data_IF_090117179162
#
_entry.id   IF_090117179162
#
_cell.length_a   1.000
_cell.length_b   1.000
_cell.length_c   1.000
_cell.angle_alpha   90.00
_cell.angle_beta   90.00
_cell.angle_gamma   90.00
#
_symmetry.space_group_name_H-M   'P 1'
#
loop_
_entity.id
_entity.type
_entity.pdbx_description
1 polymer ?
#
# COMPACT_ATOMS: atom_id res chain seq x y z
N UNK A 1 9.36 -13.42 -9.50
CA UNK A 1 8.42 -13.39 -9.06
C UNK A 1 7.25 -12.51 -9.96
N UNK A 2 6.28 -13.01 -10.39
CA UNK A 2 5.57 -12.51 -11.70
C UNK A 2 4.19 -11.64 -11.31
N UNK A 3 4.13 -10.01 -10.79
CA UNK A 3 2.77 -9.76 -10.89
C UNK A 3 1.90 -9.71 -12.31
N UNK A 4 1.22 -10.23 -12.28
CA UNK A 4 0.01 -9.83 -13.65
C UNK A 4 -0.73 -10.23 -13.81
N UNK A 5 -1.73 -9.48 -14.21
CA UNK A 5 -3.79 -9.53 -14.33
C UNK A 5 -4.62 -9.55 -12.87
N UNK A 6 -3.83 -8.83 -11.77
CA UNK A 6 -3.93 -8.46 -10.63
C UNK A 6 -3.95 -9.74 -9.76
N UNK A 7 -2.88 -10.43 -10.15
CA UNK A 7 -2.42 -11.25 -8.87
C UNK A 7 -0.86 -11.36 -9.09
N UNK A 8 -0.47 -12.46 -7.91
CA UNK A 8 1.41 -12.49 -7.44
C UNK A 8 1.30 -13.51 -7.03
N UNK A 9 1.96 -14.41 -7.35
CA UNK A 9 2.21 -15.91 -7.00
C UNK A 9 3.29 -15.69 -5.97
N UNK A 10 2.96 -16.31 -4.64
CA UNK A 10 3.75 -15.96 -3.20
C UNK A 10 4.53 -17.53 -3.37
N UNK A 11 3.90 -18.09 -3.47
CA UNK A 11 4.32 -19.91 -3.30
C UNK A 11 3.65 -21.01 -4.63
N UNK A 12 4.33 -22.40 -4.12
CA UNK A 12 3.97 -23.30 -4.86
C UNK A 12 2.53 -23.31 -4.55
N UNK A 13 1.29 -22.94 -5.23
CA UNK A 13 0.13 -22.92 -4.94
C UNK A 13 -0.68 -22.01 -4.07
N UNK A 14 0.40 -20.69 -3.96
CA UNK A 14 -0.62 -19.76 -3.18
C UNK A 14 -0.16 -18.71 -3.75
N UNK A 15 -1.44 -17.58 -4.15
CA UNK A 15 -1.75 -16.95 -4.66
C UNK A 15 -2.27 -15.36 -4.52
N UNK A 16 -1.83 -14.10 -4.22
CA UNK A 16 -2.51 -13.05 -3.84
C UNK A 16 -3.21 -12.54 -5.17
N UNK A 17 -4.26 -12.67 -5.30
CA UNK A 17 -4.90 -11.87 -6.29
C UNK A 17 -5.43 -10.63 -5.26
N UNK A 18 -4.20 -9.55 -5.73
CA UNK A 18 -4.70 -8.02 -5.17
C UNK A 18 -5.86 -7.48 -6.02
N UNK A 19 -6.70 -7.47 -6.78
CA UNK A 19 -7.61 -7.20 -7.72
C UNK A 19 -9.12 -7.18 -6.32
N UNK A 20 -8.60 -8.57 -5.73
CA UNK A 20 -9.87 -9.14 -4.95
C UNK A 20 -9.95 -8.85 -3.54
N UNK A 21 -8.83 -9.35 -3.15
CA UNK A 21 -7.95 -8.93 -1.70
C UNK A 21 -7.05 -8.02 -1.51
N UNK A 22 -7.18 -6.82 -1.65
CA UNK A 22 -6.45 -6.20 -2.00
C UNK A 22 -5.39 -5.80 -1.26
N UNK A 23 -5.99 -5.91 0.32
CA UNK A 23 -5.14 -4.87 1.07
C UNK A 23 -4.44 -6.02 2.15
N UNK A 24 -2.93 -6.68 2.85
CA UNK A 24 -2.47 -7.44 3.03
C UNK A 24 -1.80 -6.80 4.72
N UNK A 25 -1.99 -7.57 5.80
CA UNK A 25 -1.26 -7.30 6.63
C UNK A 25 0.22 -8.54 6.71
N UNK A 26 1.28 -8.44 7.19
CA UNK A 26 1.99 -9.35 7.49
C UNK A 26 2.60 -8.94 8.90
N UNK A 27 2.79 -10.48 9.76
CA UNK A 27 3.29 -10.15 10.95
C UNK A 27 4.50 -11.26 11.04
N UNK A 28 5.37 -10.69 11.75
CA UNK A 28 6.26 -11.85 11.71
C UNK A 28 7.19 -11.13 12.62
N UNK A 29 8.05 -12.06 13.79
CA UNK A 29 9.36 -10.87 14.36
C UNK A 29 10.68 -10.71 14.02
N UNK A 30 11.40 -10.18 14.46
CA UNK A 30 12.99 -10.17 13.93
C UNK A 30 13.55 -11.66 13.19
N UNK A 31 14.29 -11.42 12.10
CA UNK A 31 14.79 -12.33 11.90
C UNK A 31 13.30 -13.39 10.74
N UNK A 32 12.24 -13.09 10.98
CA UNK A 32 11.37 -14.24 9.92
C UNK A 32 11.45 -13.91 8.56
N UNK A 33 11.92 -12.67 8.22
CA UNK A 33 12.58 -12.64 6.66
C UNK A 33 11.26 -12.05 6.10
N UNK A 34 10.22 -10.81 7.11
CA UNK A 34 9.42 -10.08 7.07
C UNK A 34 9.71 -8.94 5.88
N UNK A 35 10.94 -8.09 6.20
CA UNK A 35 11.63 -7.20 5.23
C UNK A 35 11.67 -7.55 3.48
N UNK A 36 12.70 -9.23 3.87
CA UNK A 36 12.47 -9.68 2.27
C UNK A 36 11.45 -10.26 1.66
N UNK A 37 10.38 -10.25 2.17
CA UNK A 37 9.18 -10.70 1.73
C UNK A 37 8.55 -9.61 1.17
N UNK A 38 8.54 -8.42 1.74
CA UNK A 38 8.05 -6.64 1.18
C UNK A 38 8.94 -6.82 -0.02
N UNK A 39 10.12 -6.41 -0.24
CA UNK A 39 10.85 -6.45 -1.17
C UNK A 39 10.99 -7.36 -2.24
N UNK A 40 10.71 -8.30 -2.41
CA UNK A 40 9.96 -9.20 -3.47
C UNK A 40 8.78 -8.74 -3.59
N UNK A 41 7.80 -8.23 -3.21
CA UNK A 41 6.65 -7.82 -3.68
C UNK A 41 6.93 -6.77 -4.38
N UNK A 42 7.64 -5.82 -3.92
CA UNK A 42 7.99 -4.46 -4.21
C UNK A 42 8.82 -4.57 -5.68
N UNK A 43 9.65 -6.15 -5.45
CA UNK A 43 10.41 -6.03 -6.84
C UNK A 43 9.08 -6.46 -7.81
N UNK A 44 8.47 -7.55 -7.68
CA UNK A 44 7.59 -8.07 -8.36
C UNK A 44 6.18 -7.19 -9.07
N UNK A 45 6.15 -5.97 -8.49
CA UNK A 45 4.98 -4.73 -8.96
C UNK A 45 5.88 -3.50 -9.17
N UNK A 46 7.10 -3.74 -9.30
CA UNK A 46 7.63 -2.57 -9.93
C UNK A 46 7.62 -3.06 -11.62
N UNK A 47 7.39 -4.70 -12.10
CA UNK A 47 7.01 -4.83 -13.55
C UNK A 47 6.37 -4.75 -14.00
N UNK A 48 4.90 -3.88 -13.23
CA UNK A 48 3.87 -3.47 -13.23
C UNK A 48 3.62 -2.37 -13.95
N UNK A 49 2.79 -1.34 -13.95
CA UNK A 49 2.30 -0.33 -14.02
C UNK A 49 1.90 0.63 -12.66
N UNK A 50 2.06 -0.38 -11.73
CA UNK A 50 1.86 0.26 -10.49
C UNK A 50 2.67 1.46 -10.03
N UNK A 51 2.09 2.24 -8.76
CA UNK A 51 2.83 3.06 -8.17
C UNK A 51 2.97 2.25 -6.44
N UNK A 52 4.07 2.53 -6.44
CA UNK A 52 4.71 2.11 -5.24
C UNK A 52 4.83 3.53 -4.16
N UNK A 53 4.38 3.26 -3.08
CA UNK A 53 4.57 4.48 -2.07
C UNK A 53 5.17 3.60 -0.58
N UNK A 54 6.63 4.29 -0.11
CA UNK A 54 7.22 2.93 0.85
C UNK A 54 7.65 3.70 2.06
N UNK A 55 6.94 3.59 2.75
CA UNK A 55 6.89 4.33 4.55
C UNK A 55 7.89 3.14 5.42
N UNK A 56 8.76 3.63 5.84
CA UNK A 56 9.69 3.19 7.34
C UNK A 56 10.10 4.02 8.13
N UNK A 57 9.06 3.76 9.21
CA UNK A 57 9.42 4.96 10.28
C UNK A 57 10.67 4.96 10.78
N UNK A 58 11.24 3.68 10.82
CA UNK A 58 12.83 3.05 11.52
C UNK A 58 13.87 3.12 11.04
N UNK A 59 13.90 3.99 9.40
CA UNK A 59 14.58 4.33 8.58
C UNK A 59 15.83 3.37 8.70
N UNK A 60 15.19 1.87 7.99
CA UNK A 60 15.72 0.84 8.28
C UNK A 60 16.40 0.58 6.72
N UNK A 61 16.07 -0.45 6.20
CA UNK A 61 16.72 -1.98 4.93
C UNK A 61 15.53 -1.08 3.64
N UNK A 62 14.63 -0.69 4.26
CA UNK A 62 13.36 -0.01 2.77
C UNK A 62 13.75 1.63 2.57
N UNK A 63 14.36 2.18 3.66
CA UNK A 63 14.05 3.51 3.36
C UNK A 63 15.41 3.77 2.50
N UNK A 64 16.56 2.66 2.22
CA UNK A 64 17.55 2.70 1.14
C UNK A 64 17.18 3.01 0.00
N UNK A 65 16.29 2.71 -0.23
CA UNK A 65 15.39 2.41 -1.75
C UNK A 65 15.06 3.80 -2.14
N UNK A 66 15.28 5.03 -1.30
CA UNK A 66 14.87 6.20 -2.03
C UNK A 66 16.15 6.87 -2.80
N UNK A 67 17.08 6.11 -3.11
CA UNK A 67 18.02 6.28 -3.63
C UNK A 67 18.09 6.06 -4.86
N UNK A 68 16.60 4.98 -5.81
CA UNK A 68 16.48 4.59 -6.59
C UNK A 68 15.11 5.12 -6.97
N UNK A 69 14.08 5.25 -5.63
CA UNK A 69 12.98 5.44 -6.09
C UNK A 69 12.39 6.47 -5.01
N UNK A 70 11.73 7.56 -6.04
CA UNK A 70 11.28 8.70 -5.35
C UNK A 70 10.44 8.83 -4.08
N UNK A 71 9.33 7.46 -4.06
CA UNK A 71 8.31 7.54 -3.25
C UNK A 71 8.27 7.29 -1.96
N UNK A 72 9.67 7.15 -1.53
CA UNK A 72 10.37 6.57 -0.42
C UNK A 72 9.96 7.64 1.48
N UNK A 73 9.53 7.56 2.04
CA UNK A 73 9.72 8.46 3.49
C UNK A 73 9.96 7.36 4.60
N UNK A 74 10.57 8.30 5.52
CA UNK A 74 10.76 7.39 6.93
C UNK A 74 10.48 9.05 8.43
N UNK A 75 10.72 10.42 7.65
CA UNK A 75 10.01 11.48 8.50
C UNK A 75 8.91 11.37 8.74
N UNK A 76 8.52 11.91 9.91
CA UNK A 76 6.92 11.41 10.59
C UNK A 76 5.92 12.41 9.82
N UNK A 77 6.91 13.60 9.66
CA UNK A 77 5.38 14.82 8.52
C UNK A 77 5.31 14.17 7.06
N UNK A 78 6.54 13.86 6.00
CA UNK A 78 6.88 13.54 4.91
C UNK A 78 5.67 12.17 4.86
N UNK A 79 5.70 11.03 6.16
CA UNK A 79 4.98 9.77 6.15
C UNK A 79 3.28 10.15 6.44
N UNK A 80 3.03 11.51 7.33
CA UNK A 80 1.59 12.10 7.65
C UNK A 80 1.45 12.88 6.22
N UNK A 81 1.88 13.15 5.36
CA UNK A 81 2.07 13.38 4.25
C UNK A 81 1.53 13.22 3.00
N UNK A 82 2.15 11.96 3.04
CA UNK A 82 1.98 11.09 2.41
C UNK A 82 0.59 10.15 2.24
N UNK A 83 0.47 9.76 3.37
CA UNK A 83 -1.16 9.21 3.58
C UNK A 83 -2.14 10.09 3.20
N UNK A 84 -1.85 11.64 3.81
CA UNK A 84 -2.57 12.04 3.14
C UNK A 84 -3.00 12.22 1.58
N UNK A 85 -2.09 12.61 1.17
CA UNK A 85 -2.00 12.69 -0.35
C UNK A 85 -2.63 11.51 -1.03
N UNK A 86 -2.62 10.14 -0.30
CA UNK A 86 -2.53 9.28 -1.21
C UNK A 86 -3.99 8.96 -1.13
N UNK A 87 -4.72 8.77 0.46
CA UNK A 87 -5.96 9.31 0.56
C UNK A 87 -7.07 10.19 -0.42
N UNK A 88 -6.41 11.37 -0.47
CA UNK A 88 -6.78 12.35 -1.53
C UNK A 88 -6.78 12.14 -2.83
N UNK A 89 -5.64 11.24 -3.61
CA UNK A 89 -5.84 10.80 -4.48
C UNK A 89 -6.93 9.48 -4.79
N UNK A 90 -6.84 8.69 -3.68
CA UNK A 90 -8.06 7.51 -4.11
C UNK A 90 -9.36 8.45 -3.86
N UNK A 91 -9.81 9.50 -3.52
CA UNK A 91 -10.89 10.09 -3.33
C UNK A 91 -11.38 10.62 -4.67
N UNK A 92 -10.33 11.46 -5.17
CA UNK A 92 -10.32 11.83 -5.98
C UNK A 92 -10.75 10.99 -7.64
N UNK A 93 -9.60 9.95 -7.75
CA UNK A 93 -9.95 8.95 -8.93
C UNK A 93 -11.69 8.30 -8.51
N UNK A 94 -11.76 8.52 -7.12
CA UNK A 94 -12.97 7.12 -7.12
C UNK A 94 -14.38 8.21 -7.56
N UNK A 95 -14.25 9.78 -8.03
CA UNK A 95 -15.09 10.86 -8.40
C UNK A 95 -14.88 10.62 -9.84
N UNK A 96 -13.20 10.66 -10.30
CA UNK A 96 -13.35 10.70 -11.88
C UNK A 96 -13.57 9.36 -12.43
N UNK A 97 -13.72 8.52 -11.85
CA UNK A 97 -14.13 6.95 -12.21
C UNK A 97 -15.43 6.34 -13.21
N UNK A 98 -16.36 7.26 -12.07
CA UNK A 98 -17.49 7.88 -12.10
C UNK A 98 -17.72 8.63 -13.74
N UNK A 99 -17.12 9.65 -14.46
CA UNK A 99 -17.46 10.12 -14.81
C UNK A 99 -16.53 9.57 -16.35
N UNK A 100 -15.91 8.21 -16.23
CA UNK A 100 -15.55 7.99 -17.23
C UNK A 100 -16.43 7.02 -17.89
N UNK A 101 -15.99 7.42 -19.60
CA UNK A 101 -17.40 6.66 -20.29
C UNK A 101 -17.54 5.22 -20.54
N UNK A 102 -16.89 4.75 -20.09
CA UNK A 102 -17.01 3.44 -20.74
C UNK A 102 -17.15 2.55 -18.58
N UNK A 103 -17.47 3.68 -17.72
CA UNK A 103 -17.69 3.19 -16.39
C UNK A 103 -18.86 2.25 -15.90
N UNK A 104 -18.53 1.42 -15.20
CA UNK A 104 -19.90 0.05 -14.99
C UNK A 104 -19.78 0.05 -13.72
N UNK A 105 -21.19 -0.11 -12.89
CA UNK A 105 -20.86 -0.52 -11.58
C UNK A 105 -20.83 -1.67 -11.13
N UNK A 106 -19.75 -1.58 -9.98
CA UNK A 106 -19.16 -3.19 -10.09
C UNK A 106 -17.74 -3.73 -10.76
N UNK A 107 -17.44 -2.97 -11.40
CA UNK A 107 -16.12 -2.71 -11.72
C UNK A 107 -14.87 -2.08 -11.09
N UNK A 108 -14.33 -2.31 -11.08
CA UNK A 108 -12.88 -1.45 -10.48
C UNK A 108 -11.68 -1.03 -11.46
N UNK A 109 -11.17 -0.79 -10.80
CA UNK A 109 -9.77 0.42 -11.60
C UNK A 109 -9.25 -0.18 -12.57
N UNK A 110 -9.00 -1.36 -12.92
CA UNK A 110 -8.44 -2.48 -13.18
C UNK A 110 -9.08 -2.45 -14.94
N UNK A 111 -10.50 -2.65 -14.62
CA UNK A 111 -11.35 -2.95 -15.47
C UNK A 111 -11.47 -1.34 -16.59
N UNK A 112 -11.07 -0.34 -15.79
CA UNK A 112 -10.51 1.18 -16.89
C UNK A 112 -9.52 1.28 -17.32
N UNK A 113 -8.56 0.22 -17.21
CA UNK A 113 -7.29 0.54 -17.33
C UNK A 113 -6.41 1.46 -16.57
N UNK A 114 -6.73 1.27 -15.30
CA UNK A 114 -5.79 2.63 -14.42
C UNK A 114 -4.40 1.60 -13.30
N UNK A 115 -3.99 2.17 -13.03
CA UNK A 115 -2.50 1.48 -12.13
C UNK A 115 -3.22 1.53 -11.22
N UNK A 116 -2.44 0.17 -10.31
CA UNK A 116 -2.65 0.17 -8.98
C UNK A 116 -2.08 1.12 -8.18
N UNK A 117 -2.35 1.37 -6.55
CA UNK A 117 -1.18 2.32 -6.09
C UNK A 117 -1.74 1.56 -4.97
N UNK A 118 0.11 0.89 -4.67
CA UNK A 118 0.38 0.42 -3.32
C UNK A 118 1.07 1.13 -1.86
N UNK A 119 0.50 1.53 -1.00
CA UNK A 119 0.83 2.09 0.32
C UNK A 119 1.58 1.24 0.90
N UNK A 120 2.88 1.21 1.36
CA UNK A 120 3.44 -0.02 2.09
C UNK A 120 4.27 0.27 2.93
N UNK A 121 3.69 -0.35 4.54
CA UNK A 121 4.61 0.08 5.96
C UNK A 121 5.27 -1.22 6.27
N UNK A 122 6.23 -0.54 6.47
CA UNK A 122 7.44 -2.25 7.05
C UNK A 122 6.95 -2.47 8.48
N UNK A 123 6.80 -1.25 9.44
CA UNK A 123 6.20 -1.20 10.92
C UNK A 123 5.36 -0.02 10.95
N UNK A 124 3.79 -0.64 10.69
CA UNK A 124 2.97 0.53 11.20
C UNK A 124 3.31 0.78 12.24
N UNK A 125 3.54 -0.25 13.44
CA UNK A 125 3.18 0.52 14.63
C UNK A 125 3.81 1.54 15.15
N UNK A 126 5.40 1.68 14.84
CA UNK A 126 6.66 2.03 15.07
C UNK A 126 5.81 3.49 14.35
N UNK A 127 5.55 3.94 13.17
CA UNK A 127 4.89 4.61 13.07
C UNK A 127 3.23 5.49 14.20
N UNK A 128 2.84 4.80 14.25
CA UNK A 128 1.63 5.03 15.25
C UNK A 128 1.84 5.33 16.71
N UNK A 129 3.13 5.21 17.09
CA UNK A 129 3.74 5.31 18.18
C UNK A 129 4.55 6.46 18.29
N UNK A 130 4.86 7.15 17.10
CA UNK A 130 5.38 8.72 16.62
C UNK A 130 3.96 9.04 16.68
N UNK A 131 2.99 9.51 16.94
CA UNK A 131 1.95 10.04 16.52
C UNK A 131 1.18 10.66 18.01
N UNK A 132 0.59 11.47 18.14
CA UNK A 132 0.21 12.08 19.01
C UNK A 132 -1.94 12.00 19.33
N UNK A 133 -2.43 11.92 20.07
CA UNK A 133 -3.74 11.35 20.03
C UNK A 133 -4.78 11.52 18.90
N UNK A 134 -4.30 13.22 18.52
CA UNK A 134 -5.22 13.80 17.00
C UNK A 134 -4.66 13.06 15.74
N UNK A 135 -3.23 13.10 15.61
CA UNK A 135 -3.02 12.67 14.68
C UNK A 135 -3.28 11.16 14.21
N UNK A 136 -3.10 10.25 15.58
CA UNK A 136 -3.29 8.91 15.44
C UNK A 136 -4.85 8.74 15.16
N UNK A 137 -5.66 9.77 15.79
CA UNK A 137 -7.22 9.66 15.20
C UNK A 137 -7.56 9.79 14.08
N UNK A 138 -6.37 10.88 13.46
CA UNK A 138 -6.77 11.21 11.83
C UNK A 138 -6.52 10.23 10.94
N UNK A 139 -4.82 9.72 10.97
CA UNK A 139 -4.55 8.54 10.45
C UNK A 139 -5.15 7.42 10.19
N UNK A 140 -5.85 6.50 11.32
CA UNK A 140 -6.85 5.54 11.85
C UNK A 140 -8.08 5.73 10.68
N UNK A 141 -8.27 6.93 10.84
CA UNK A 141 -9.63 7.22 10.11
C UNK A 141 -9.56 7.19 8.66
N UNK A 142 -8.24 7.58 7.85
CA UNK A 142 -7.93 7.69 6.67
C UNK A 142 -7.29 6.14 6.51
N UNK A 143 -6.59 5.30 7.10
CA UNK A 143 -6.28 3.99 6.96
C UNK A 143 -7.69 3.05 6.86
N UNK A 144 -8.63 3.56 7.57
CA UNK A 144 -9.96 2.72 7.21
C UNK A 144 -10.61 2.88 6.00
N UNK A 145 -10.40 4.23 5.79
CA UNK A 145 -11.27 4.65 4.23
C UNK A 145 -10.38 4.05 3.26
N UNK A 146 -9.18 4.01 3.13
CA UNK A 146 -9.34 3.32 1.91
C UNK A 146 -8.61 1.88 2.37
N UNK A 147 -9.15 1.01 3.44
CA UNK A 147 -9.23 -0.50 3.65
C UNK A 147 -10.41 -0.49 2.67
N UNK A 148 -11.77 0.60 3.42
CA UNK A 148 -13.14 0.28 2.51
C UNK A 148 -13.35 0.62 1.43
N UNK A 149 -13.00 1.64 0.68
CA UNK A 149 -13.04 2.10 -0.89
C UNK A 149 -11.72 1.81 -1.84
N UNK A 150 -10.75 1.44 -1.44
CA UNK A 150 -9.64 1.30 -1.76
C UNK A 150 -9.37 -0.13 -3.20
N UNK A 151 -10.12 -1.02 -2.84
CA UNK A 151 -10.55 -1.90 -4.01
C UNK A 151 -10.87 -1.60 -5.20
N UNK A 152 -12.17 -0.83 -4.93
CA UNK A 152 -12.50 -0.32 -6.27
C UNK A 152 -12.11 0.63 -6.68
N UNK A 153 -11.36 1.55 -6.23
CA UNK A 153 -10.15 2.68 -6.90
C UNK A 153 -8.74 1.93 -7.28
N UNK A 154 -8.65 1.52 -6.93
CA UNK A 154 -6.70 0.76 -6.87
C UNK A 154 -6.07 1.23 -6.34
N UNK A 155 -6.37 1.76 -4.87
CA UNK A 155 -5.35 1.72 -3.52
C UNK A 155 -5.35 1.16 -2.72
N UNK A 156 -4.41 0.58 -2.58
CA UNK A 156 -4.06 -0.56 -1.63
C UNK A 156 -2.98 -0.64 -0.49
N UNK A 157 -3.53 -1.24 0.31
CA UNK A 157 -2.68 -0.85 1.64
C UNK A 157 -2.09 -2.35 2.13
N UNK A 158 -0.01 -2.50 2.16
CA UNK A 158 0.69 -3.71 2.88
C UNK A 158 1.11 -2.75 4.12
N UNK A 159 0.42 -3.66 5.15
CA UNK A 159 1.02 -3.67 6.21
C UNK A 159 1.96 -4.74 6.76
N UNK A 160 3.07 -4.07 7.51
CA UNK A 160 3.84 -5.06 8.13
C UNK A 160 4.04 -4.50 9.65
N UNK A 161 3.98 -5.76 10.56
CA UNK A 161 4.50 -5.38 11.38
C UNK A 161 5.13 -6.65 12.25
N UNK A 162 5.98 -6.48 13.93
CA UNK A 162 6.63 -7.35 14.30
C UNK A 162 5.82 -7.96 15.38
N UNK A 163 5.19 -7.45 16.17
CA UNK A 163 4.28 -8.11 16.90
C UNK A 163 2.99 -6.98 16.43
N UNK A 164 1.74 -8.33 16.93
CA UNK A 164 0.45 -7.61 16.41
C UNK A 164 -0.30 -7.21 17.91
N UNK A 165 0.24 -7.04 18.41
CA UNK A 165 -0.36 -6.82 20.04
C UNK A 165 -0.41 -5.79 20.28
#
# INVERSE_FOLDING_TARGET
>A
VEAKDGKLRLMKNVWWEYDKLPHMLIAGGTGGGKTYFILTLIEALLHTDSKLYILDPKNADLADLGSVMANVYYRKEDLLSCIETFYEEMMKRSEEMKQMKNYKTGKNYAYLGLPAHFLIFDEYVAFMEMLGTKENTAVMNKLKQIVMLGRQAGFFLILACQRPD
#
